data_IF_066621238088
#
_entry.id   IF_066621238088
#
_cell.length_a   1.000
_cell.length_b   1.000
_cell.length_c   1.000
_cell.angle_alpha   90.00
_cell.angle_beta   90.00
_cell.angle_gamma   90.00
#
_symmetry.space_group_name_H-M   'P 1'
#
loop_
_entity.id
_entity.type
_entity.pdbx_description
1 polymer ?
#
# COMPACT_ATOMS: atom_id res chain seq x y z
N UNK A 1 -20.83 8.29 7.79
CA UNK A 1 -19.91 7.68 8.51
C UNK A 1 -18.82 7.72 7.58
N UNK A 2 -17.56 7.83 8.24
CA UNK A 2 -16.56 7.66 8.08
C UNK A 2 -16.07 6.41 7.93
N UNK A 3 -15.29 6.12 7.02
CA UNK A 3 -14.53 4.78 6.61
C UNK A 3 -12.95 4.65 6.76
N UNK A 4 -12.35 4.07 7.33
CA UNK A 4 -11.22 3.81 7.61
C UNK A 4 -10.64 2.57 6.34
N UNK A 5 -9.90 2.29 5.74
CA UNK A 5 -9.48 1.74 4.71
C UNK A 5 -8.27 1.09 4.81
N UNK A 6 -7.78 0.08 5.05
CA UNK A 6 -6.09 -0.66 5.63
C UNK A 6 -5.93 -1.22 4.38
N UNK A 7 -4.81 -0.49 3.65
CA UNK A 7 -4.07 -1.14 2.41
C UNK A 7 -2.89 -1.91 3.43
N UNK A 8 -3.03 -2.68 3.93
CA UNK A 8 -2.08 -4.09 4.10
C UNK A 8 -1.45 -4.77 2.96
N UNK A 9 -0.32 -4.40 2.03
CA UNK A 9 -0.08 -4.96 1.25
C UNK A 9 1.43 -4.89 1.20
N UNK A 10 2.20 -6.31 1.53
CA UNK A 10 3.05 -6.74 1.03
C UNK A 10 3.36 -6.14 -0.35
N UNK A 11 4.29 -5.23 -0.59
CA UNK A 11 4.42 -5.19 -1.73
C UNK A 11 5.89 -6.34 -2.12
N UNK A 12 5.26 -7.46 -2.65
CA UNK A 12 6.17 -8.28 -3.05
C UNK A 12 6.59 -7.22 -4.94
N UNK A 13 7.87 -7.42 -4.93
CA UNK A 13 8.34 -6.57 -5.94
C UNK A 13 8.71 -7.85 -6.45
N UNK A 14 7.85 -8.81 -7.22
CA UNK A 14 7.53 -9.77 -8.04
C UNK A 14 7.66 -9.11 -9.81
N UNK A 15 7.70 -8.07 -9.86
CA UNK A 15 7.30 -7.89 -11.16
C UNK A 15 8.77 -6.42 -12.08
N UNK A 16 9.94 -6.21 -11.00
CA UNK A 16 10.51 -5.46 -11.70
C UNK A 16 12.12 -6.10 -12.71
N UNK A 17 11.34 -6.80 -14.13
CA UNK A 17 12.10 -7.08 -14.88
C UNK A 17 13.49 -7.91 -15.00
N UNK A 18 12.81 -8.70 -16.32
CA UNK A 18 14.00 -9.91 -16.40
C UNK A 18 15.84 -9.13 -16.38
N UNK A 19 16.27 -8.43 -16.06
CA UNK A 19 17.48 -7.81 -16.16
C UNK A 19 17.77 -7.46 -15.01
N UNK A 20 17.63 -7.58 -13.62
CA UNK A 20 18.59 -7.13 -12.24
C UNK A 20 17.78 -7.70 -11.26
N UNK A 21 17.78 -9.03 -10.75
CA UNK A 21 17.52 -9.36 -9.18
C UNK A 21 17.98 -8.83 -8.13
N UNK A 22 17.63 -7.26 -8.09
CA UNK A 22 18.09 -6.40 -6.90
C UNK A 22 16.93 -6.92 -6.09
N UNK A 23 16.88 -7.76 -5.38
CA UNK A 23 15.84 -7.99 -4.14
C UNK A 23 16.41 -7.06 -3.13
N UNK A 24 16.35 -6.55 -1.87
CA UNK A 24 16.56 -5.72 -0.91
C UNK A 24 16.81 -7.03 0.19
N UNK A 25 18.05 -7.00 1.02
CA UNK A 25 18.76 -8.52 1.74
C UNK A 25 17.33 -7.35 2.94
N UNK A 26 16.69 -8.95 3.13
CA UNK A 26 15.33 -8.34 4.85
C UNK A 26 16.42 -8.87 5.72
N UNK A 27 16.35 -7.54 6.89
CA UNK A 27 17.29 -8.03 8.17
C UNK A 27 18.50 -6.91 7.96
N UNK A 28 18.94 -6.14 6.64
CA UNK A 28 19.93 -5.43 6.69
C UNK A 28 19.96 -4.36 6.93
N UNK A 29 20.21 -3.21 7.95
CA UNK A 29 20.06 -2.25 8.67
C UNK A 29 19.55 -1.10 7.71
N UNK A 30 20.09 -1.23 5.92
CA UNK A 30 19.62 -0.22 5.04
C UNK A 30 18.84 -0.49 4.74
N UNK A 31 17.91 -1.77 4.47
CA UNK A 31 16.90 -2.22 3.46
C UNK A 31 15.56 -1.22 3.45
N UNK A 32 14.97 -0.81 5.29
CA UNK A 32 14.13 -0.58 5.69
C UNK A 32 13.92 1.38 5.27
N UNK A 33 15.58 1.88 5.15
CA UNK A 33 15.66 2.72 4.78
C UNK A 33 15.58 3.22 3.02
N UNK A 34 15.99 2.28 2.53
CA UNK A 34 16.50 2.74 0.83
C UNK A 34 14.68 2.26 0.52
N UNK A 35 13.79 1.35 1.22
CA UNK A 35 12.35 0.47 1.18
C UNK A 35 11.81 2.47 1.28
N UNK A 36 11.69 2.91 2.15
CA UNK A 36 11.14 4.33 2.58
C UNK A 36 11.40 5.48 1.60
N UNK A 37 12.58 5.20 1.40
CA UNK A 37 12.58 6.23 0.00
C UNK A 37 12.08 5.97 -1.25
N UNK A 38 11.90 4.75 -2.06
CA UNK A 38 11.25 4.10 -2.85
C UNK A 38 9.91 4.77 -3.08
N UNK A 39 8.73 4.39 -2.04
CA UNK A 39 7.70 4.59 -1.61
C UNK A 39 7.36 6.22 -1.36
N UNK A 40 8.69 6.84 -0.82
CA UNK A 40 8.07 8.20 -0.35
C UNK A 40 7.56 8.99 -1.95
N UNK A 41 8.17 9.03 -2.84
CA UNK A 41 6.65 9.90 -3.71
C UNK A 41 5.23 9.08 -4.38
N UNK A 42 5.34 8.21 -3.97
CA UNK A 42 3.66 7.07 -3.63
C UNK A 42 2.86 7.91 -2.41
N UNK A 43 3.59 7.71 -1.33
CA UNK A 43 2.90 8.23 -0.23
C UNK A 43 2.53 9.88 -0.35
N UNK A 44 3.32 10.77 -1.15
CA UNK A 44 3.22 12.07 -1.34
C UNK A 44 1.91 12.51 -2.27
N UNK A 45 1.55 11.51 -3.13
CA UNK A 45 1.01 11.80 -3.92
C UNK A 45 -0.68 10.99 -3.16
N UNK A 46 -0.38 10.21 -3.01
CA UNK A 46 -1.67 9.34 -1.73
C UNK A 46 -1.85 11.02 -1.08
N UNK A 47 -1.26 11.31 -0.49
CA UNK A 47 -1.49 12.34 0.66
C UNK A 47 -2.24 13.74 0.31
N UNK A 48 -1.93 14.03 -1.24
CA UNK A 48 -2.94 15.10 -1.71
C UNK A 48 -4.10 14.77 -2.10
N UNK A 49 -4.51 13.77 -1.83
CA UNK A 49 -6.01 13.21 -1.79
C UNK A 49 -6.88 12.37 -0.76
N UNK A 50 -5.97 11.75 0.37
CA UNK A 50 -6.40 10.63 1.25
C UNK A 50 -5.57 11.56 2.74
N UNK A 51 -5.87 11.06 4.18
CA UNK A 51 -5.13 10.72 5.24
C UNK A 51 -4.50 10.02 4.76
N UNK A 52 -3.55 9.81 5.00
CA UNK A 52 -2.64 8.47 5.04
C UNK A 52 -1.69 8.21 6.37
N UNK A 53 -2.02 6.57 7.15
CA UNK A 53 -0.55 6.37 8.08
C UNK A 53 0.54 5.19 7.72
N UNK A 54 1.04 5.48 7.37
CA UNK A 54 2.69 4.17 6.91
C UNK A 54 3.31 3.66 8.25
N UNK A 55 3.66 2.69 8.39
CA UNK A 55 4.83 1.75 8.82
C UNK A 55 4.95 0.73 7.81
N UNK A 56 6.17 0.88 7.50
CA UNK A 56 6.73 -0.17 6.40
C UNK A 56 6.09 -0.11 5.65
N UNK A 57 5.60 -1.40 4.97
CA UNK A 57 5.07 -1.84 3.68
C UNK A 57 3.57 -1.60 4.05
N UNK A 58 3.00 -1.52 5.09
CA UNK A 58 1.40 -1.44 5.77
C UNK A 58 0.94 -0.01 5.71
N UNK A 59 -0.12 0.42 4.92
CA UNK A 59 0.02 1.38 4.66
C UNK A 59 -1.82 1.42 4.85
N UNK A 60 -2.35 2.70 5.79
CA UNK A 60 -3.93 2.99 5.98
C UNK A 60 -4.27 3.82 5.38
N UNK A 61 -5.21 4.12 4.79
CA UNK A 61 -5.96 5.21 3.64
C UNK A 61 -7.47 5.35 4.36
N UNK A 62 -8.11 6.41 4.63
CA UNK A 62 -9.17 7.05 5.44
C UNK A 62 -9.41 7.99 4.30
N UNK A 63 -10.65 6.69 3.22
CA UNK A 63 -11.04 6.99 1.86
C UNK A 63 -11.99 8.42 1.98
N UNK A 64 -12.41 8.93 3.10
CA UNK A 64 -13.23 10.40 3.10
C UNK A 64 -14.70 9.94 2.67
N UNK A 65 -14.51 10.83 1.86
CA UNK A 65 -15.86 10.64 0.27
C UNK A 65 -15.85 9.68 -1.10
N UNK A 66 -14.56 8.99 -1.08
CA UNK A 66 -14.36 8.47 -2.45
C UNK A 66 -14.94 6.94 -1.96
N UNK A 67 -15.31 6.12 -2.41
CA UNK A 67 -15.72 4.56 -2.98
C UNK A 67 -14.57 4.06 -2.52
N UNK A 68 -14.92 3.01 -1.85
CA UNK A 68 -13.61 1.75 -1.74
C UNK A 68 -12.86 1.39 -3.20
N UNK A 69 -13.66 1.03 -4.24
CA UNK A 69 -13.24 0.26 -5.46
C UNK A 69 -12.19 2.11 -6.14
N UNK A 70 -12.23 3.06 -5.82
CA UNK A 70 -11.89 4.24 -5.99
C UNK A 70 -10.58 4.72 -5.51
N UNK A 71 -10.54 4.45 -4.42
CA UNK A 71 -9.09 4.50 -3.19
C UNK A 71 -8.41 2.91 -4.01
N UNK A 72 -9.13 2.13 -4.06
CA UNK A 72 -8.24 0.66 -4.69
C UNK A 72 -7.52 0.89 -6.08
N UNK A 73 -8.27 1.58 -6.74
CA UNK A 73 -7.83 1.82 -8.20
C UNK A 73 -7.04 2.77 -8.49
N UNK A 74 -7.06 3.90 -7.74
CA UNK A 74 -5.94 4.62 -7.55
C UNK A 74 -4.51 4.58 -7.02
N UNK A 75 -4.98 3.61 -5.89
CA UNK A 75 -3.53 2.74 -5.14
C UNK A 75 -3.03 2.17 -6.20
N UNK A 76 -3.86 1.16 -6.55
CA UNK A 76 -3.00 0.29 -7.70
C UNK A 76 -2.39 1.08 -9.26
N UNK A 77 -2.96 2.09 -9.46
CA UNK A 77 -2.40 2.58 -10.56
C UNK A 77 -1.37 2.98 -10.07
N UNK A 78 -1.39 4.29 -9.05
CA UNK A 78 -0.22 4.74 -8.63
C UNK A 78 1.04 3.98 -8.32
N UNK A 79 0.85 2.72 -7.38
CA UNK A 79 2.12 1.91 -7.10
C UNK A 79 2.76 1.37 -8.00
N UNK A 80 1.89 0.42 -8.99
CA UNK A 80 2.01 0.10 -10.29
C UNK A 80 3.20 1.25 -11.34
N UNK A 81 2.76 2.38 -11.26
CA UNK A 81 3.72 3.33 -11.92
C UNK A 81 5.60 3.46 -11.62
N UNK A 82 5.61 2.44 -10.66
CA UNK A 82 6.88 2.62 -9.13
C UNK A 82 7.41 1.85 -9.32
N UNK A 83 6.71 0.49 -10.35
CA UNK A 83 7.15 -1.04 -9.76
C UNK A 83 6.53 -1.63 -9.08
N UNK A 84 5.70 -1.58 -8.02
CA UNK A 84 5.34 -1.86 -6.72
C UNK A 84 4.01 -2.36 -7.37
N UNK A 85 3.48 -3.90 -6.79
CA UNK A 85 2.27 -4.42 -6.18
C UNK A 85 1.49 -4.30 -5.11
N UNK A 86 0.74 -4.06 -4.59
CA UNK A 86 -0.46 -4.59 -3.91
C UNK A 86 -0.16 -6.07 -3.81
N UNK A 87 -0.40 -6.45 -2.30
CA UNK A 87 -1.04 -7.66 -2.14
C UNK A 87 -2.44 -7.96 -2.01
N UNK A 88 -3.10 -7.91 -2.66
CA UNK A 88 -4.82 -8.01 -2.81
C UNK A 88 -5.31 -8.90 -1.57
N UNK A 89 -4.28 -10.04 -1.56
CA UNK A 89 -5.12 -11.09 -0.40
C UNK A 89 -4.86 -10.41 1.37
N UNK A 90 -4.19 -9.04 1.75
CA UNK A 90 -3.81 -8.53 2.81
C UNK A 90 -4.63 -7.43 2.83
N UNK A 91 -4.88 -6.92 1.83
CA UNK A 91 -5.90 -6.01 1.68
C UNK A 91 -7.05 -5.93 2.27
N UNK A 92 -7.94 -5.43 3.12
CA UNK A 92 -9.15 -5.14 3.75
C UNK A 92 -9.76 -3.56 3.91
N UNK A 93 -10.80 -3.68 3.70
CA UNK A 93 -11.95 -2.46 4.21
C UNK A 93 -12.47 -2.86 5.95
N UNK A 94 -11.92 -1.71 6.94
CA UNK A 94 -12.75 -1.82 7.86
C UNK A 94 -14.24 -1.83 7.94
N UNK A 95 -15.04 -1.10 7.04
CA UNK A 95 -16.50 -0.84 6.90
C UNK A 95 -17.08 -2.63 6.27
N UNK A 96 -16.16 -3.18 5.99
CA UNK A 96 -17.20 -4.53 5.33
C UNK A 96 -16.42 -5.59 6.40
N UNK A 97 -15.30 -5.54 7.08
CA UNK A 97 -14.54 -6.65 7.49
C UNK A 97 -14.64 -6.85 9.45
N UNK A 98 -15.69 -5.63 9.94
CA UNK A 98 -15.75 -5.82 11.22
C UNK A 98 -16.86 -6.91 11.17
N UNK A 99 -17.74 -6.86 10.33
CA UNK A 99 -18.45 -8.50 10.04
C UNK A 99 -17.72 -9.57 9.94
N UNK A 100 -16.80 -9.79 9.84
CA UNK A 100 -16.35 -10.94 9.07
C UNK A 100 -15.36 -11.85 10.45
N UNK A 101 -14.98 -10.62 11.51
CA UNK A 101 -14.16 -11.27 12.59
C UNK A 101 -15.46 -11.30 13.63
N UNK A 102 -16.40 -11.41 14.03
CA UNK A 102 -17.70 -11.43 15.12
C UNK A 102 -18.22 -12.88 14.46
N UNK A 103 -18.03 -13.84 13.50
CA UNK A 103 -18.59 -15.02 13.27
C UNK A 103 -18.12 -16.03 13.93
#
# INVERSE_FOLDING_TARGET
MQTQLYICGIIQAQNCLETASYNLIQGQSLSSLCFSYAIEPILKQLKKKYRISCYADDIIIENGQSSEKEVMDFATSLFSKYGFTINEKKYFSMANDWQRNHL
#
